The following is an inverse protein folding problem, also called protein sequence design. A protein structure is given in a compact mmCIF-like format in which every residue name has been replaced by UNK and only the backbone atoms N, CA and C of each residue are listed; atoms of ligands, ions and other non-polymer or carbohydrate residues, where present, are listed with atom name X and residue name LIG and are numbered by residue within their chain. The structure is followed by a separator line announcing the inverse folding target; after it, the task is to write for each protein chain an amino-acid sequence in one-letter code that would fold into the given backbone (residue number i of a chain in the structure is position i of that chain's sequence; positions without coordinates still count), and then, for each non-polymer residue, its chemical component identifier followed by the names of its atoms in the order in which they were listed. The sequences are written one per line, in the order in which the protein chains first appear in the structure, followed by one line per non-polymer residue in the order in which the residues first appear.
data_IF_336537723503
#
_entry.id   IF_336537723503
#
_cell.length_a   1.000
_cell.length_b   1.000
_cell.length_c   1.000
_cell.angle_alpha   90.00
_cell.angle_beta   90.00
_cell.angle_gamma   90.00
#
_symmetry.space_group_name_H-M   'P 1'
#
loop_
_entity.id
_entity.type
_entity.pdbx_description
1 polymer ?
#
# COMPACT_ATOMS: atom_id res chain seq x y z
N UNK A 1 -37.58 -0.30 20.92
CA UNK A 1 -36.87 -1.55 20.16
C UNK A 1 -37.17 -1.04 19.26
N UNK A 2 -36.03 -1.00 18.73
CA UNK A 2 -35.16 -0.50 17.19
C UNK A 2 -35.94 -1.89 16.37
N UNK A 3 -36.69 -2.84 16.16
CA UNK A 3 -36.50 -3.75 15.25
C UNK A 3 -35.76 -4.00 14.14
N UNK A 4 -34.41 -4.14 13.64
CA UNK A 4 -33.44 -4.02 12.57
C UNK A 4 -34.13 -4.89 11.46
N UNK A 5 -34.31 -4.44 10.43
CA UNK A 5 -34.54 -4.93 9.01
C UNK A 5 -33.48 -5.95 8.53
N UNK A 6 -33.32 -7.36 8.70
CA UNK A 6 -32.50 -8.15 7.87
C UNK A 6 -32.79 -7.99 6.48
N UNK A 7 -31.75 -8.02 5.81
CA UNK A 7 -32.24 -8.24 3.82
C UNK A 7 -30.51 -8.90 3.56
N UNK A 8 -30.74 -10.22 2.78
CA UNK A 8 -29.69 -10.59 2.12
C UNK A 8 -29.47 -10.19 0.70
N UNK A 9 -28.33 -9.14 1.04
CA UNK A 9 -28.04 -8.71 -0.64
C UNK A 9 -27.34 -9.65 -1.57
N UNK A 10 -26.17 -10.63 -1.53
CA UNK A 10 -26.23 -12.15 -2.32
C UNK A 10 -25.64 -13.29 -1.25
N UNK A 11 -25.88 -14.11 -2.35
CA UNK A 11 -25.35 -15.91 -1.48
C UNK A 11 -24.21 -16.11 -2.61
N UNK A 12 -23.30 -16.46 -2.39
CA UNK A 12 -21.89 -16.93 -2.65
C UNK A 12 -22.67 -18.66 -3.00
N UNK A 13 -22.34 -18.75 -3.99
CA UNK A 13 -22.48 -20.21 -4.77
C UNK A 13 -21.44 -21.10 -4.60
N UNK A 14 -20.15 -20.96 -4.49
CA UNK A 14 -19.52 -21.63 -4.32
C UNK A 14 -18.38 -22.28 -5.48
N UNK A 15 -18.38 -21.35 -6.62
CA UNK A 15 -17.83 -21.38 -7.68
C UNK A 15 -17.04 -20.30 -8.38
N UNK A 16 -17.51 -19.60 -10.04
CA UNK A 16 -16.28 -18.87 -10.45
C UNK A 16 -16.89 -17.15 -9.13
N UNK A 17 -17.78 -17.12 -8.23
CA UNK A 17 -17.85 -16.30 -7.44
C UNK A 17 -17.68 -16.18 -5.88
N UNK A 18 -16.53 -17.22 -5.57
CA UNK A 18 -15.71 -17.74 -4.28
C UNK A 18 -17.24 -17.84 -3.66
N UNK A 19 -16.52 -18.56 -2.19
CA UNK A 19 -17.21 -19.60 -1.46
C UNK A 19 -16.50 -18.49 0.10
N UNK A 20 -17.37 -19.25 1.38
CA UNK A 20 -16.56 -18.71 2.48
C UNK A 20 -16.14 -17.34 2.79
N UNK A 21 -16.75 -16.43 2.70
CA UNK A 21 -16.69 -15.12 3.21
C UNK A 21 -16.24 -14.93 4.77
N UNK A 22 -14.96 -15.22 5.26
CA UNK A 22 -14.31 -15.67 6.55
C UNK A 22 -14.51 -13.81 7.11
N UNK A 23 -14.58 -12.93 6.25
CA UNK A 23 -14.06 -11.35 6.71
C UNK A 23 -15.32 -10.22 6.46
N UNK A 24 -15.61 -9.24 7.27
CA UNK A 24 -16.31 -8.30 7.42
C UNK A 24 -15.78 -7.93 5.54
N UNK A 25 -16.81 -6.96 5.24
CA UNK A 25 -17.01 -6.09 3.98
C UNK A 25 -16.23 -4.60 4.84
N UNK A 26 -15.39 -3.51 3.30
CA UNK A 26 -15.20 -2.33 3.51
C UNK A 26 -16.27 -2.03 2.89
N UNK A 27 -16.89 -0.69 2.85
CA UNK A 27 -17.53 0.30 2.06
C UNK A 27 -16.07 1.42 1.99
N UNK A 28 -15.90 1.50 -0.07
CA UNK A 28 -15.25 2.20 -0.11
C UNK A 28 -14.96 3.83 -0.83
N UNK A 29 -14.43 4.39 -1.17
CA UNK A 29 -14.56 6.33 -1.70
C UNK A 29 -15.59 5.83 -2.49
N UNK A 30 -16.30 5.07 -3.55
CA UNK A 30 -16.80 5.12 -4.82
C UNK A 30 -18.16 4.41 -4.06
N UNK A 31 -18.18 4.27 -2.67
CA UNK A 31 -19.65 3.49 -2.62
C UNK A 31 -20.10 2.23 -2.57
N UNK A 32 -18.94 1.81 -3.36
CA UNK A 32 -19.71 -0.12 -3.23
C UNK A 32 -18.88 -0.92 -1.96
N UNK A 33 -19.23 -1.59 -1.55
CA UNK A 33 -18.65 -2.40 -0.85
C UNK A 33 -17.62 -3.74 -1.48
N UNK A 34 -16.48 -4.17 -0.43
CA UNK A 34 -15.41 -4.85 -1.13
C UNK A 34 -15.08 -5.98 -0.12
N UNK A 35 -14.59 -6.89 -0.84
CA UNK A 35 -14.34 -8.29 0.60
C UNK A 35 -13.81 -9.36 -0.11
N UNK A 36 -13.19 -10.31 0.42
CA UNK A 36 -12.62 -11.47 0.30
C UNK A 36 -13.57 -12.49 0.74
N UNK A 37 -13.21 -13.82 -0.16
CA UNK A 37 -13.54 -15.20 -0.20
C UNK A 37 -12.43 -15.96 0.23
N UNK A 38 -12.98 -17.34 1.57
CA UNK A 38 -11.27 -17.80 1.41
C UNK A 38 -10.78 -18.88 0.55
N UNK A 39 -12.32 -19.49 -0.31
CA UNK A 39 -12.04 -20.54 -1.28
C UNK A 39 -13.05 -20.49 -2.55
N UNK A 40 -12.78 -21.64 -2.95
CA UNK A 40 -13.81 -21.27 -4.45
C UNK A 40 -13.42 -20.23 -5.40
N UNK A 41 -13.80 -19.92 -5.96
CA UNK A 41 -13.85 -19.01 -7.39
C UNK A 41 -13.00 -19.83 -8.27
N UNK A 42 -13.26 -18.88 -9.28
CA UNK A 42 -12.99 -19.50 -11.07
C UNK A 42 -11.26 -20.78 -10.99
N UNK A 43 -10.61 -20.22 -10.01
CA UNK A 43 -9.13 -21.06 -9.38
C UNK A 43 -8.47 -21.63 -8.56
N UNK A 44 -10.04 -21.71 -7.88
CA UNK A 44 -10.46 -22.45 -6.42
C UNK A 44 -9.80 -22.03 -5.37
N UNK A 45 -9.03 -20.58 -5.08
CA UNK A 45 -7.90 -20.68 -4.07
C UNK A 45 -8.47 -19.16 -3.61
N UNK A 46 -9.99 -18.62 -3.54
CA UNK A 46 -10.80 -17.64 -2.86
C UNK A 46 -10.34 -16.83 -4.13
N UNK A 47 -11.41 -15.79 -3.70
CA UNK A 47 -11.28 -13.93 -4.53
C UNK A 47 -11.81 -12.94 -3.82
N UNK A 48 -11.19 -11.78 -4.29
CA UNK A 48 -11.53 -10.94 -4.39
C UNK A 48 -12.94 -10.39 -5.07
N UNK A 49 -14.04 -9.67 -4.09
CA UNK A 49 -15.05 -8.97 -4.93
C UNK A 49 -14.96 -7.57 -4.34
N UNK A 50 -16.05 -7.03 -5.14
CA UNK A 50 -17.03 -5.54 -5.11
C UNK A 50 -18.34 -6.12 -5.51
N UNK A 51 -19.32 -5.64 -3.81
CA UNK A 51 -20.93 -5.43 -4.11
C UNK A 51 -21.32 -4.03 -4.41
N UNK A 52 -22.43 -3.89 -4.97
CA UNK A 52 -22.63 -2.75 -4.54
C UNK A 52 -24.12 -2.25 -3.79
N UNK A 53 -24.73 -1.83 -3.80
CA UNK A 53 -25.81 -1.41 -2.12
C UNK A 53 -26.85 -1.94 -3.11
N UNK A 54 -27.38 -2.77 -3.97
CA UNK A 54 -28.38 -3.09 -4.39
C UNK A 54 -28.03 -4.37 -4.84
N UNK A 55 -26.83 -5.41 -4.18
CA UNK A 55 -26.55 -6.70 -4.38
C UNK A 55 -25.89 -7.40 -5.48
N UNK A 56 -25.45 -6.49 -6.84
CA UNK A 56 -24.72 -6.51 -7.74
C UNK A 56 -23.01 -6.84 -7.40
N UNK A 57 -22.46 -8.46 -7.16
CA UNK A 57 -21.46 -8.93 -7.08
C UNK A 57 -20.55 -8.86 -8.87
N UNK A 58 -19.71 -8.39 -8.60
CA UNK A 58 -18.41 -8.21 -9.18
C UNK A 58 -17.36 -9.40 -8.92
N UNK A 59 -16.82 -10.93 -9.21
CA UNK A 59 -16.00 -10.81 -8.90
C UNK A 59 -14.13 -10.11 -9.62
N UNK A 60 -13.44 -9.52 -8.77
CA UNK A 60 -12.62 -8.87 -9.03
C UNK A 60 -11.12 -9.15 -9.43
N UNK A 61 -10.73 -10.39 -8.76
CA UNK A 61 -9.29 -11.19 -9.03
C UNK A 61 -10.09 -12.83 -8.66
N UNK A 62 -9.76 -13.90 -8.72
CA UNK A 62 -9.52 -15.37 -8.37
C UNK A 62 -8.30 -15.70 -8.25
N UNK A 63 -7.66 -16.20 -7.20
CA UNK A 63 -5.88 -16.26 -6.85
C UNK A 63 -5.93 -17.51 -7.29
N UNK A 64 -4.98 -17.91 -7.96
CA UNK A 64 -4.58 -18.53 -8.81
C UNK A 64 -3.54 -19.35 -7.71
N UNK A 65 -3.34 -19.53 -6.44
CA UNK A 65 -2.46 -20.26 -5.37
C UNK A 65 -1.07 -19.96 -5.78
N UNK A 66 -0.79 -19.73 -6.49
CA UNK A 66 0.58 -19.19 -7.37
C UNK A 66 1.23 -17.58 -6.53
N UNK A 67 1.75 -17.28 -6.98
CA UNK A 67 3.01 -15.65 -7.02
C UNK A 67 1.46 -14.93 -6.22
N UNK A 68 0.16 -15.01 -6.49
CA UNK A 68 -0.83 -14.04 -5.99
C UNK A 68 -1.13 -14.11 -5.02
N UNK A 69 -0.89 -15.50 -4.35
CA UNK A 69 -1.69 -15.92 -3.12
C UNK A 69 -2.71 -16.79 -3.27
N UNK A 70 -3.10 -17.14 -1.87
CA UNK A 70 -4.36 -18.07 -2.00
C UNK A 70 -5.14 -18.25 -0.18
N UNK A 71 -6.55 -18.52 0.19
CA UNK A 71 -7.22 -18.43 1.04
C UNK A 71 -7.15 -16.89 1.20
N UNK A 72 -7.80 -15.94 0.86
CA UNK A 72 -7.58 -14.44 1.18
C UNK A 72 -8.53 -14.57 3.10
N UNK A 73 -8.45 -15.00 3.94
CA UNK A 73 -9.69 -15.15 4.92
C UNK A 73 -9.29 -13.65 5.72
N UNK A 74 -8.97 -12.56 5.62
CA UNK A 74 -8.54 -11.53 6.50
C UNK A 74 -9.32 -10.59 5.37
N UNK A 75 -10.14 -9.57 5.99
CA UNK A 75 -10.64 -8.37 5.32
C UNK A 75 -9.75 -7.33 4.52
N UNK A 76 -10.01 -6.63 4.04
CA UNK A 76 -9.41 -5.36 3.00
C UNK A 76 -9.10 -4.58 3.97
N UNK A 77 -8.46 -3.20 3.44
CA UNK A 77 -8.77 -1.61 3.96
C UNK A 77 -8.09 -1.57 2.56
N UNK A 78 -9.67 0.20 2.24
CA UNK A 78 -9.17 0.88 1.43
C UNK A 78 -7.76 1.94 2.42
N UNK A 79 -6.82 1.84 1.49
CA UNK A 79 -5.96 3.04 1.97
C UNK A 79 -6.05 4.15 1.21
N UNK A 80 -5.00 4.95 1.70
CA UNK A 80 -5.18 6.43 1.60
C UNK A 80 -4.97 6.93 -0.30
N UNK A 81 -4.20 6.13 -0.25
CA UNK A 81 -3.87 5.93 -2.34
C UNK A 81 -5.50 5.86 -2.85
N UNK A 82 -6.38 5.24 -2.38
CA UNK A 82 -7.58 4.73 -3.08
C UNK A 82 -7.43 3.18 -3.28
N UNK A 83 -6.39 2.47 -3.34
CA UNK A 83 -6.58 1.26 -3.84
C UNK A 83 -6.84 0.60 -2.26
N UNK A 84 -7.08 -0.66 -2.17
CA UNK A 84 -7.39 -1.86 -1.14
C UNK A 84 -5.72 -2.47 -1.32
N UNK A 85 -5.74 -3.30 0.18
CA UNK A 85 -4.97 -3.80 0.39
C UNK A 85 -5.37 -4.97 1.37
N UNK A 86 -4.96 -6.21 0.98
CA UNK A 86 -5.39 -7.69 1.88
C UNK A 86 -4.48 -8.64 2.13
N UNK A 87 -4.32 -9.26 2.68
CA UNK A 87 -3.38 -10.52 3.06
C UNK A 87 -3.94 -11.58 2.09
N UNK A 88 -2.80 -12.72 1.98
CA UNK A 88 -3.57 -13.99 1.76
C UNK A 88 -3.16 -15.14 2.66
N UNK A 89 -3.34 -16.01 3.44
CA UNK A 89 -2.64 -17.04 4.35
C UNK A 89 -2.12 -17.91 4.04
N UNK A 90 -2.00 -18.13 2.33
CA UNK A 90 -1.20 -19.24 1.46
C UNK A 90 -0.58 -18.27 -0.02
N UNK A 91 -0.03 -19.61 -0.49
CA UNK A 91 0.49 -19.05 -1.46
C UNK A 91 1.68 -18.24 -1.42
N UNK A 92 1.91 -17.67 -2.71
CA UNK A 92 3.26 -16.55 -2.87
C UNK A 92 4.15 -17.52 -2.98
N UNK A 93 6.08 -17.18 -3.26
CA UNK A 93 7.09 -17.60 -3.71
C UNK A 93 7.47 -18.74 -2.53
N UNK A 94 6.88 -18.62 -1.39
CA UNK A 94 7.83 -19.63 -0.54
C UNK A 94 6.15 -20.73 0.29
N UNK A 95 5.09 -20.05 -0.04
CA UNK A 95 3.55 -20.73 0.33
C UNK A 95 3.47 -20.57 1.37
N UNK A 96 3.99 -19.12 2.48
CA UNK A 96 3.61 -18.57 3.28
C UNK A 96 2.97 -17.36 3.42
N UNK A 97 2.02 -17.31 2.44
CA UNK A 97 1.14 -16.21 2.19
C UNK A 97 1.70 -14.87 1.66
N UNK A 98 0.85 -13.77 0.99
CA UNK A 98 1.45 -13.05 0.64
C UNK A 98 0.76 -11.54 1.44
N UNK A 99 1.11 -10.40 0.74
CA UNK A 99 0.32 -9.20 1.42
C UNK A 99 -0.47 -8.41 -0.14
N UNK A 100 -1.01 -8.22 -0.59
CA UNK A 100 -1.38 -7.35 -1.99
C UNK A 100 -2.13 -6.29 -1.71
N UNK A 101 -1.86 -5.52 -3.01
CA UNK A 101 -2.46 -4.77 -3.47
C UNK A 101 -3.62 -4.91 -4.55
N UNK A 102 -4.99 -4.18 -4.22
CA UNK A 102 -5.89 -4.36 -5.85
C UNK A 102 -6.13 -3.26 -5.94
N UNK A 103 -6.70 -2.89 -6.68
CA UNK A 103 -7.25 -1.64 -7.47
C UNK A 103 -8.80 -1.89 -7.75
N UNK A 104 -9.69 -0.89 -7.32
CA UNK A 104 -10.94 -0.82 -7.48
C UNK A 104 -11.79 -1.36 -8.78
N UNK A 105 -11.13 -1.70 -9.80
CA UNK A 105 -11.24 -1.83 -11.04
C UNK A 105 -10.51 -3.25 -11.37
N UNK A 106 -9.40 -4.17 -10.23
CA UNK A 106 -9.23 -5.72 -10.29
C UNK A 106 -8.29 -6.08 -10.62
N UNK A 107 -7.17 -4.76 -10.76
CA UNK A 107 -5.37 -4.83 -11.00
C UNK A 107 -4.93 -5.41 -9.38
N UNK A 108 -4.35 -6.39 -9.84
CA UNK A 108 -3.70 -6.84 -8.66
C UNK A 108 -1.91 -7.11 -8.69
N UNK A 109 -1.55 -6.41 -7.42
CA UNK A 109 -0.23 -6.56 -7.74
C UNK A 109 0.19 -7.40 -6.00
N UNK A 110 1.01 -8.36 -6.13
CA UNK A 110 1.92 -8.79 -5.01
C UNK A 110 2.64 -8.26 -4.46
N UNK A 111 2.93 -7.66 -3.13
CA UNK A 111 3.64 -6.46 -2.71
C UNK A 111 4.70 -7.14 -1.44
N UNK A 112 4.67 -8.56 -1.00
CA UNK A 112 5.24 -9.22 -0.07
C UNK A 112 4.76 -10.47 -0.57
N UNK A 113 5.98 -11.61 -0.61
CA UNK A 113 5.66 -13.06 -0.03
C UNK A 113 6.37 -13.16 0.95
N UNK A 114 5.51 -13.70 1.77
CA UNK A 114 6.81 -14.44 3.32
C UNK A 114 7.57 -15.49 2.91
N UNK A 115 8.01 -15.50 3.98
CA UNK A 115 9.39 -16.86 3.69
C UNK A 115 9.65 -17.06 5.06
N UNK A 116 8.56 -17.72 5.57
CA UNK A 116 9.08 -18.25 7.18
C UNK A 116 9.86 -16.76 8.29
N UNK A 117 11.22 -16.63 7.79
CA UNK A 117 12.01 -15.85 8.26
C UNK A 117 11.25 -14.27 9.06
N UNK A 118 10.60 -13.75 7.60
CA UNK A 118 10.04 -12.55 7.87
C UNK A 118 8.42 -12.74 8.16
N UNK A 119 7.75 -13.61 8.74
CA UNK A 119 6.68 -13.68 8.57
C UNK A 119 5.81 -15.11 8.11
N UNK A 120 5.05 -15.63 8.59
CA UNK A 120 4.16 -16.63 7.61
C UNK A 120 2.67 -16.38 7.77
N UNK A 121 1.70 -16.89 7.07
CA UNK A 121 0.23 -17.11 7.29
C UNK A 121 -0.43 -15.89 8.12
N UNK A 122 0.06 -14.90 7.18
CA UNK A 122 -1.32 -13.35 7.91
C UNK A 122 -2.69 -14.07 7.61
N UNK A 123 -3.48 -13.93 8.57
CA UNK A 123 -4.81 -13.98 8.81
C UNK A 123 -5.86 -12.76 9.46
N UNK A 124 -4.73 -11.39 9.35
CA UNK A 124 -5.44 -10.44 10.16
C UNK A 124 -5.20 -9.37 9.00
N UNK A 125 -6.50 -8.46 9.05
CA UNK A 125 -6.44 -7.16 8.58
C UNK A 125 -5.62 -6.30 8.41
N UNK A 126 -4.94 -5.92 7.43
CA UNK A 126 -3.97 -4.70 7.80
C UNK A 126 -4.65 -3.19 8.22
N UNK A 127 -3.81 -2.54 8.58
CA UNK A 127 -4.18 -0.91 8.94
C UNK A 127 -3.11 0.12 8.67
N UNK A 128 -3.72 1.01 8.00
CA UNK A 128 -2.48 2.24 7.15
C UNK A 128 -2.47 2.92 8.98
N UNK A 129 -1.06 3.20 9.42
CA UNK A 129 -0.45 4.21 10.34
C UNK A 129 -0.84 5.20 9.73
N UNK A 130 -0.56 6.30 10.70
CA UNK A 130 -0.60 7.88 10.39
C UNK A 130 0.94 7.97 9.57
N UNK A 131 1.60 7.43 9.58
CA UNK A 131 2.93 7.22 9.03
C UNK A 131 2.98 7.03 7.66
N UNK A 132 1.41 6.65 6.39
CA UNK A 132 1.54 5.96 5.48
C UNK A 132 2.24 4.77 5.33
N UNK A 133 1.93 4.15 6.42
CA UNK A 133 2.79 2.69 5.99
C UNK A 133 1.34 1.83 6.56
N UNK A 134 1.51 0.50 6.08
CA UNK A 134 0.69 -0.42 6.26
C UNK A 134 1.51 -1.42 7.38
N UNK A 135 0.56 -1.82 8.39
CA UNK A 135 1.04 -2.81 9.89
C UNK A 135 -0.11 -4.17 9.72
N UNK A 136 0.63 -4.78 9.63
CA UNK A 136 -0.07 -6.51 9.96
C UNK A 136 0.71 -7.15 11.05
N UNK A 137 0.16 -8.40 11.12
CA UNK A 137 0.82 -9.87 11.81
C UNK A 137 0.53 -10.73 10.55
N UNK A 138 1.32 -11.80 11.51
CA UNK A 138 1.34 -13.54 10.99
C UNK A 138 1.22 -14.03 11.99
N UNK A 139 0.27 -15.26 11.35
CA UNK A 139 0.61 -16.07 12.81
C UNK A 139 1.33 -17.04 13.24
N UNK A 140 2.47 -17.02 12.08
CA UNK A 140 3.72 -17.81 12.27
C UNK A 140 4.51 -17.27 11.52
N UNK A 141 5.83 -17.95 11.92
CA UNK A 141 7.22 -17.42 11.32
C UNK A 141 7.67 -16.28 12.23
N UNK A 142 8.82 -15.57 11.79
CA UNK A 142 10.07 -14.73 12.76
C UNK A 142 10.82 -16.21 13.45
N UNK A 143 11.95 -15.60 13.94
CA UNK A 143 12.93 -16.32 14.66
C UNK A 143 12.72 -17.62 15.69
N UNK A 144 11.38 -17.66 16.05
CA UNK A 144 10.90 -18.65 17.24
C UNK A 144 9.70 -18.94 16.64
N UNK A 145 9.01 -18.63 15.04
CA UNK A 145 7.81 -19.56 14.90
C UNK A 145 6.52 -19.10 15.33
N UNK A 146 6.85 -17.98 16.06
CA UNK A 146 5.27 -17.28 17.05
C UNK A 146 4.28 -16.15 16.31
N UNK A 147 4.83 -15.94 14.92
CA UNK A 147 4.65 -14.79 14.49
C UNK A 147 5.42 -13.49 14.15
N UNK A 148 4.63 -12.68 13.79
CA UNK A 148 5.47 -11.42 14.02
C UNK A 148 4.46 -10.29 13.65
N UNK A 149 5.04 -8.85 14.23
CA UNK A 149 4.28 -7.85 13.57
C UNK A 149 4.84 -7.15 12.65
N UNK A 150 4.59 -6.49 11.55
CA UNK A 150 5.42 -6.25 10.31
C UNK A 150 4.98 -4.56 9.74
N UNK A 151 6.17 -4.12 9.54
CA UNK A 151 5.58 -2.68 9.08
C UNK A 151 5.85 -2.75 7.37
N UNK A 152 5.21 -2.42 6.74
CA UNK A 152 5.37 -2.26 5.15
C UNK A 152 5.09 -0.66 4.61
N UNK A 153 6.47 -0.64 3.98
CA UNK A 153 6.12 0.90 3.51
C UNK A 153 5.77 0.81 2.35
N UNK A 154 4.76 1.45 1.44
CA UNK A 154 4.21 1.66 0.06
C UNK A 154 4.27 2.97 -0.32
N UNK A 155 5.40 2.51 -1.47
CA UNK A 155 6.02 4.21 -2.04
C UNK A 155 4.65 5.03 -2.54
N UNK A 156 3.38 4.48 -2.60
CA UNK A 156 2.14 5.13 -3.48
C UNK A 156 1.65 5.62 -1.96
N UNK A 157 1.62 5.19 -0.79
CA UNK A 157 1.04 5.69 0.36
C UNK A 157 0.88 7.40 0.75
N UNK A 158 2.75 7.54 0.52
CA UNK A 158 3.66 8.19 0.91
C UNK A 158 2.97 9.35 -0.17
N UNK A 159 2.62 10.88 0.74
CA UNK A 159 2.50 11.85 -0.30
C UNK A 159 3.82 12.51 -1.34
N UNK A 160 3.23 12.58 -2.30
CA UNK A 160 4.43 13.41 -3.25
C UNK A 160 5.30 14.54 -2.56
N UNK A 161 6.09 14.76 -2.24
CA UNK A 161 6.60 16.01 -1.26
C UNK A 161 6.42 17.45 -2.02
N UNK A 162 5.93 18.18 -1.37
CA UNK A 162 5.74 19.33 -2.38
C UNK A 162 6.61 20.55 -1.93
N UNK A 163 6.95 21.14 -2.95
CA UNK A 163 7.94 22.45 -2.05
C UNK A 163 7.27 23.59 -1.73
N UNK A 164 7.55 23.80 -1.05
CA UNK A 164 7.04 25.47 -0.57
C UNK A 164 8.30 26.64 -1.53
N UNK A 165 7.97 27.89 -1.59
CA UNK A 165 8.34 28.66 -2.47
C UNK A 165 9.78 28.89 -1.79
N UNK A 166 10.68 28.65 -2.70
CA UNK A 166 12.09 28.86 -2.32
C UNK A 166 12.68 29.96 -1.87
N UNK A 167 13.40 30.48 -1.09
CA UNK A 167 14.07 31.72 -0.46
C UNK A 167 15.42 31.78 -0.90
N UNK A 168 15.58 33.21 -1.56
CA UNK A 168 16.98 33.38 -1.04
C UNK A 168 17.47 33.93 -0.28
N UNK A 169 18.65 33.06 -0.21
CA UNK A 169 19.68 33.92 0.99
C UNK A 169 20.47 35.20 0.57
N UNK A 170 21.04 35.90 1.50
CA UNK A 170 21.67 37.03 1.53
C UNK A 170 23.09 36.22 1.10
N UNK A 171 23.85 35.16 1.10
CA UNK A 171 25.03 34.43 1.12
C UNK A 171 25.23 34.09 -0.46
N UNK A 172 24.04 33.96 -1.17
CA UNK A 172 24.10 33.20 -2.39
C UNK A 172 23.16 31.88 -2.77
N UNK A 173 23.00 31.28 -1.61
CA UNK A 173 22.51 30.22 -0.89
C UNK A 173 20.65 30.16 -0.96
N UNK A 174 20.47 29.09 -2.13
CA UNK A 174 18.72 29.12 -1.98
C UNK A 174 18.78 27.91 -0.20
N UNK A 175 17.30 28.58 -0.07
CA UNK A 175 17.09 27.46 1.15
C UNK A 175 15.65 27.00 0.31
N UNK A 176 15.24 25.65 0.85
CA UNK A 176 14.56 24.24 0.31
C UNK A 176 13.69 23.86 1.27
N UNK A 177 12.47 23.77 0.99
CA UNK A 177 11.69 23.33 1.76
C UNK A 177 10.84 22.86 1.29
N UNK A 178 9.93 21.34 1.71
CA UNK A 178 8.92 20.51 1.16
C UNK A 178 8.12 19.73 2.03
N UNK A 179 7.14 19.15 2.37
CA UNK A 179 6.17 18.12 2.80
C UNK A 179 6.93 17.19 2.68
N UNK A 180 7.00 16.48 3.95
CA UNK A 180 7.89 15.10 4.02
C UNK A 180 6.89 14.57 5.31
N UNK A 181 7.57 13.02 5.53
CA UNK A 181 6.34 12.23 6.17
C UNK A 181 7.41 11.75 7.20
N UNK A 182 7.30 11.98 8.55
CA UNK A 182 8.10 11.56 9.67
C UNK A 182 8.38 10.55 9.38
N UNK A 183 9.81 9.42 9.37
CA UNK A 183 10.42 8.18 9.44
C UNK A 183 10.66 8.11 7.80
N UNK A 184 10.27 8.74 6.64
CA UNK A 184 10.33 8.33 5.64
C UNK A 184 12.08 9.14 5.44
N UNK A 185 12.71 8.76 4.25
CA UNK A 185 13.95 8.74 3.52
C UNK A 185 13.47 9.57 2.46
N UNK A 186 14.12 10.95 1.97
CA UNK A 186 14.15 11.49 1.00
C UNK A 186 15.22 12.05 0.50
N UNK A 187 15.69 12.04 -1.14
CA UNK A 187 16.31 12.34 -1.85
C UNK A 187 16.35 14.19 -2.29
N UNK A 188 17.11 14.59 -2.17
CA UNK A 188 17.11 16.22 -3.08
C UNK A 188 17.69 15.86 -4.49
N UNK A 189 17.11 15.99 -5.36
CA UNK A 189 17.89 16.05 -6.81
C UNK A 189 18.21 17.30 -7.47
N UNK A 190 18.77 17.55 -8.30
CA UNK A 190 19.13 18.59 -9.20
C UNK A 190 19.15 18.28 -10.88
N UNK A 191 19.02 19.44 -11.63
CA UNK A 191 19.76 19.36 -12.87
C UNK A 191 19.23 20.78 -13.43
N UNK A 192 20.28 20.95 -14.34
CA UNK A 192 20.19 22.48 -14.61
C UNK A 192 19.41 22.55 -16.43
N UNK A 193 19.10 21.19 -16.66
CA UNK A 193 18.36 21.53 -18.15
C UNK A 193 16.97 20.39 -18.20
N UNK A 194 16.10 21.23 -17.52
CA UNK A 194 14.78 20.03 -17.68
C UNK A 194 14.58 18.86 -18.81
N UNK A 195 15.33 19.03 -19.69
CA UNK A 195 15.51 18.23 -20.63
C UNK A 195 16.14 17.26 -20.90
N UNK A 196 16.69 17.12 -19.88
CA UNK A 196 17.86 15.61 -19.04
C UNK A 196 17.02 15.32 -18.65
N UNK A 197 17.57 13.57 -18.30
CA UNK A 197 16.70 12.66 -17.49
C UNK A 197 18.08 12.19 -16.22
N UNK A 198 19.45 12.92 -16.61
CA UNK A 198 20.65 12.60 -15.39
C UNK A 198 20.06 13.89 -14.09
N UNK A 199 19.88 13.57 -13.26
CA UNK A 199 18.89 13.90 -12.41
C UNK A 199 20.54 14.03 -11.31
N UNK A 200 20.75 14.77 -10.83
CA UNK A 200 22.29 14.51 -9.62
C UNK A 200 21.68 14.89 -8.23
N UNK A 201 22.15 14.10 -7.37
CA UNK A 201 21.93 14.49 -6.59
C UNK A 201 22.60 14.86 -5.54
N UNK A 202 21.83 16.13 -4.74
CA UNK A 202 22.63 16.98 -3.78
C UNK A 202 22.50 16.42 -2.06
N UNK A 203 23.64 16.34 -1.97
CA UNK A 203 23.86 15.41 -0.61
C UNK A 203 23.40 14.19 -0.31
N UNK A 204 23.45 13.84 0.87
CA UNK A 204 23.14 12.00 1.31
C UNK A 204 21.27 12.35 1.79
N UNK A 205 20.92 11.52 1.53
CA UNK A 205 19.18 11.58 2.11
C UNK A 205 19.12 11.96 3.02
N UNK A 206 17.94 12.37 3.26
CA UNK A 206 17.54 12.90 4.43
C UNK A 206 16.48 12.32 5.41
N UNK A 207 16.95 11.44 6.36
CA UNK A 207 15.36 10.83 7.41
C UNK A 207 14.65 12.43 7.81
N UNK A 208 13.34 12.12 7.37
CA UNK A 208 12.50 13.07 8.03
C UNK A 208 12.15 12.90 9.10
N UNK A 209 12.10 13.94 10.18
CA UNK A 209 11.40 13.88 11.53
C UNK A 209 10.37 14.64 11.71
N UNK A 210 9.84 15.31 11.09
CA UNK A 210 8.31 15.95 11.16
C UNK A 210 7.72 16.18 9.39
N UNK A 211 6.70 16.94 9.37
CA UNK A 211 6.13 17.22 8.53
C UNK A 211 6.77 18.07 7.20
N UNK A 212 7.75 18.91 7.50
CA UNK A 212 8.58 19.45 6.68
C UNK A 212 10.24 19.12 7.01
N UNK A 213 10.60 19.19 5.68
CA UNK A 213 11.89 18.65 5.58
C UNK A 213 12.53 19.96 4.96
N UNK A 214 13.51 20.66 5.44
CA UNK A 214 14.38 22.07 4.75
C UNK A 214 15.86 21.69 4.32
N UNK A 215 16.86 22.32 3.79
CA UNK A 215 17.74 22.27 3.31
C UNK A 215 18.38 23.51 2.83
N UNK A 216 19.38 23.23 2.53
CA UNK A 216 19.75 24.34 1.33
C UNK A 216 21.09 24.12 0.29
N UNK A 217 20.90 24.71 -0.67
CA UNK A 217 22.02 24.75 -1.73
C UNK A 217 22.55 26.16 -2.15
N UNK A 218 23.48 25.72 -2.77
CA UNK A 218 24.46 26.98 -3.30
C UNK A 218 24.42 26.85 -4.88
N UNK A 219 23.60 28.02 -5.29
CA UNK A 219 23.16 28.20 -6.73
C UNK A 219 24.47 28.03 -7.59
N UNK A 220 25.64 28.95 -7.75
CA UNK A 220 26.89 29.32 -7.95
C UNK A 220 26.58 30.25 -9.06
N UNK A 221 27.50 29.74 -10.34
CA UNK A 221 27.21 30.84 -11.70
C UNK A 221 26.51 30.08 -12.38
N UNK A 222 24.77 29.18 -12.27
CA UNK A 222 24.55 28.40 -13.08
C UNK A 222 23.47 29.73 -13.37
N UNK A 223 22.72 29.42 -14.48
CA UNK A 223 21.54 30.58 -14.87
C UNK A 223 20.31 30.00 -14.44
N UNK A 224 20.01 29.21 -13.87
CA UNK A 224 19.02 27.99 -13.87
C UNK A 224 19.41 26.92 -12.75
N UNK A 225 18.30 26.56 -12.29
CA UNK A 225 18.80 24.82 -11.25
C UNK A 225 17.11 24.80 -11.43
N UNK A 226 16.94 23.28 -11.23
CA UNK A 226 15.62 22.53 -11.55
C UNK A 226 15.78 21.52 -10.18
N UNK A 227 14.78 21.40 -9.17
CA UNK A 227 14.90 20.26 -7.90
C UNK A 227 13.81 19.46 -8.16
N UNK A 228 14.01 18.33 -7.39
CA UNK A 228 12.77 17.35 -7.06
C UNK A 228 13.47 17.15 -6.06
N UNK A 229 12.75 16.67 -5.38
CA UNK A 229 12.60 15.39 -4.21
C UNK A 229 11.99 13.97 -4.46
N UNK A 230 12.43 13.01 -4.06
CA UNK A 230 12.13 11.65 -4.39
C UNK A 230 12.34 10.93 -3.08
N UNK A 231 11.49 9.64 -2.65
CA UNK A 231 11.66 8.60 -1.85
C UNK A 231 12.43 8.13 -2.15
N UNK A 232 13.43 8.00 -0.90
CA UNK A 232 14.22 7.20 -1.09
C UNK A 232 13.81 5.73 -0.49
N UNK A 233 13.82 4.53 -1.49
CA UNK A 233 14.04 3.23 -0.89
C UNK A 233 15.19 2.88 0.16
N UNK A 234 14.88 1.92 1.02
CA UNK A 234 16.44 1.94 1.57
C UNK A 234 16.48 0.74 0.93
#
# INVERSE_FOLDING_TARGET
TTNGTFTTLYSFYGSSDGGFPYAGVIQAADGNFYGTTGDDGQLGNGTVFKITTNGILTTLHSFAGGSDGSFPSAGLIQASDGNLYGTTAYGGTYNDGTVFQITTNGALTTLISFNGTNGANPQAALVEGTDDNLYGTTQNGGPMDYGVIFRLTVPSLVPTPAFSAPTLLPNGTIALAWSTVAGQTYQLQSVTNLASTNWVNLGSPILANSAVTTTSDVIGSNSQRFYRVVLSTP
#
